data_IF_168656287760
#
_entry.id   IF_168656287760
#
_cell.length_a   1.000
_cell.length_b   1.000
_cell.length_c   1.000
_cell.angle_alpha   90.00
_cell.angle_beta   90.00
_cell.angle_gamma   90.00
#
_symmetry.space_group_name_H-M   'P 1'
#
loop_
_entity.id
_entity.type
_entity.pdbx_description
1 polymer ?
#
# COMPACT_ATOMS: atom_id res chain seq x y z
N UNK A 1 5.58 0.55 8.78
CA UNK A 1 4.40 0.32 9.72
C UNK A 1 3.06 1.54 9.46
N UNK A 2 3.08 2.38 8.79
CA UNK A 2 2.01 3.29 8.56
C UNK A 2 0.95 2.49 7.70
N UNK A 3 1.53 2.27 5.95
CA UNK A 3 1.09 1.39 5.47
C UNK A 3 -0.23 0.16 5.64
N UNK A 4 0.83 -0.28 6.93
CA UNK A 4 0.41 -1.53 7.12
C UNK A 4 -0.60 -1.19 8.30
N UNK A 5 -0.96 -0.04 8.90
CA UNK A 5 -1.83 -0.05 10.16
C UNK A 5 -3.08 0.04 9.65
N UNK A 6 -3.28 0.67 8.43
CA UNK A 6 -4.25 1.57 7.55
C UNK A 6 -4.75 0.16 7.05
N UNK A 7 -3.86 -0.85 6.48
CA UNK A 7 -4.22 -2.17 5.62
C UNK A 7 -5.15 -2.51 6.92
N UNK A 8 -4.54 -3.16 7.79
CA UNK A 8 -4.92 -3.78 9.23
C UNK A 8 -6.59 -3.38 9.66
N UNK A 9 -6.77 -2.03 9.49
CA UNK A 9 -7.40 -1.28 10.18
C UNK A 9 -8.70 -1.88 8.99
N UNK A 10 -8.70 -1.70 7.58
CA UNK A 10 -9.39 -2.04 6.35
C UNK A 10 -10.05 -3.52 6.34
N UNK A 11 -8.76 -4.63 6.33
CA UNK A 11 -8.97 -5.91 5.94
C UNK A 11 -9.34 -6.87 7.55
N UNK A 12 -9.21 -5.63 8.86
CA UNK A 12 -9.52 -6.51 10.51
C UNK A 12 -8.56 -7.60 10.15
N UNK A 13 -7.50 -7.30 9.94
CA UNK A 13 -6.14 -8.39 9.84
C UNK A 13 -4.84 -7.77 10.94
N UNK A 14 -4.57 -8.22 12.31
CA UNK A 14 -3.92 -8.30 12.72
C UNK A 14 -2.53 -7.74 12.51
N UNK A 15 -1.82 -6.64 12.89
CA UNK A 15 -0.44 -5.97 12.44
C UNK A 15 0.55 -7.24 12.11
N UNK A 16 0.38 -8.15 12.98
CA UNK A 16 1.27 -9.10 13.60
C UNK A 16 0.82 -9.80 11.97
N UNK A 17 0.09 -10.44 11.65
CA UNK A 17 -0.72 -11.25 10.21
C UNK A 17 -0.23 -10.90 9.05
N UNK A 18 0.97 -9.87 8.77
CA UNK A 18 0.89 -9.00 7.73
C UNK A 18 2.88 -9.52 7.32
N UNK A 19 3.35 -9.58 6.49
CA UNK A 19 5.23 -9.41 5.84
C UNK A 19 4.89 -8.61 5.28
N UNK A 20 6.37 -7.85 5.70
CA UNK A 20 6.39 -6.18 4.40
C UNK A 20 7.08 -7.14 3.22
N UNK A 21 7.89 -8.00 3.04
CA UNK A 21 8.96 -8.39 1.93
C UNK A 21 7.89 -9.55 1.13
N UNK A 22 6.91 -9.97 1.79
CA UNK A 22 6.15 -11.38 1.85
C UNK A 22 4.93 -11.50 0.44
N UNK A 23 3.91 -12.04 0.46
CA UNK A 23 2.82 -11.66 -0.29
C UNK A 23 2.13 -10.36 -1.06
N UNK A 24 1.73 -10.21 -2.21
CA UNK A 24 1.39 -8.77 -2.20
C UNK A 24 0.00 -8.33 -1.72
N UNK A 25 0.11 -6.69 -2.05
CA UNK A 25 -1.39 -6.29 -0.80
C UNK A 25 -2.60 -7.02 -1.69
N UNK A 26 -2.69 -7.44 -2.94
CA UNK A 26 -3.49 -8.29 -3.16
C UNK A 26 -4.01 -9.59 -2.59
N UNK A 27 -2.85 -10.50 -2.19
CA UNK A 27 -2.72 -11.29 -1.51
C UNK A 27 -3.49 -11.67 -0.08
N UNK A 28 -3.55 -10.26 0.59
CA UNK A 28 -4.24 -10.05 1.85
C UNK A 28 -5.66 -10.35 1.73
N UNK A 29 -6.26 -9.88 0.59
CA UNK A 29 -7.78 -9.21 0.02
C UNK A 29 -7.98 -7.43 -0.14
N UNK A 30 -7.04 -7.42 -0.66
CA UNK A 30 -6.92 -5.82 -1.67
C UNK A 30 -7.73 -6.12 -2.64
N UNK A 31 -8.91 -6.46 -2.56
CA UNK A 31 -9.77 -6.36 -4.00
C UNK A 31 -10.43 -4.82 -4.66
N UNK A 32 -11.45 -4.47 -5.56
CA UNK A 32 -11.66 -3.30 -5.80
C UNK A 32 -11.98 -2.69 -5.18
N UNK A 33 -12.61 -2.56 -4.18
CA UNK A 33 -13.50 -2.23 -3.79
C UNK A 33 -12.88 -1.14 -2.54
N UNK A 34 -11.69 -2.08 -1.72
CA UNK A 34 -11.18 -1.53 -0.78
C UNK A 34 -9.57 -1.05 -1.75
N UNK A 35 -9.30 -1.64 -2.48
CA UNK A 35 -8.14 -1.08 -3.60
C UNK A 35 -8.83 0.43 -3.79
N UNK A 36 -10.05 1.03 -3.96
CA UNK A 36 -10.64 2.37 -4.23
C UNK A 36 -10.40 3.23 -2.86
N UNK A 37 -10.50 2.72 -1.48
CA UNK A 37 -10.13 3.01 -0.69
C UNK A 37 -9.39 3.80 0.00
N UNK A 38 -8.37 2.22 -0.78
CA UNK A 38 -6.83 2.65 -0.56
C UNK A 38 -6.29 3.47 -1.36
N UNK A 39 -6.22 4.13 -2.38
CA UNK A 39 -6.32 4.95 -3.45
C UNK A 39 -6.47 6.47 -3.08
N UNK A 40 -7.61 6.27 -2.46
CA UNK A 40 -8.66 7.75 -2.24
C UNK A 40 -7.59 7.81 -0.83
N UNK A 41 -7.41 7.15 0.37
CA UNK A 41 -5.90 7.34 1.23
C UNK A 41 -5.02 7.73 1.06
N UNK A 42 -4.47 6.90 0.22
CA UNK A 42 -2.86 7.53 -0.39
C UNK A 42 -2.46 9.41 -1.08
N UNK A 43 -3.33 9.10 -1.58
CA UNK A 43 -3.89 10.64 -2.32
C UNK A 43 -4.12 11.68 -1.02
N UNK A 44 -4.86 11.39 -0.42
CA UNK A 44 -5.60 12.63 1.25
C UNK A 44 -3.82 12.39 1.69
N UNK A 45 -3.49 11.04 2.38
CA UNK A 45 -2.30 11.66 3.59
C UNK A 45 -0.90 11.87 2.77
N UNK A 46 -0.87 11.31 1.14
CA UNK A 46 0.61 11.33 0.77
C UNK A 46 0.69 12.50 -0.46
N UNK A 47 -0.25 12.54 -1.21
CA UNK A 47 -0.50 13.39 -2.12
C UNK A 47 -0.20 12.40 -3.27
N UNK A 48 -0.09 11.11 -2.85
CA UNK A 48 -0.10 9.67 -4.06
C UNK A 48 -0.84 9.66 -5.07
N UNK A 49 -1.24 10.03 -6.43
CA UNK A 49 -2.41 9.32 -7.15
C UNK A 49 -1.63 8.11 -7.44
N UNK A 50 -1.75 7.06 -7.09
CA UNK A 50 -1.33 5.71 -7.30
C UNK A 50 -2.24 4.89 -8.57
N UNK A 51 -1.86 4.81 -9.25
CA UNK A 51 -2.59 3.84 -10.25
C UNK A 51 -2.83 2.58 -9.96
N UNK A 52 -4.75 2.43 -9.65
CA UNK A 52 -5.48 1.29 -9.23
C UNK A 52 -4.92 -0.07 -9.81
N UNK A 53 -4.43 -0.13 -11.24
CA UNK A 53 -3.60 -1.47 -11.54
C UNK A 53 -2.13 -1.64 -11.14
N UNK A 54 -1.60 -0.87 -10.69
CA UNK A 54 -0.28 -0.83 -9.77
C UNK A 54 -0.86 -1.26 -8.41
N UNK A 55 -1.56 -1.05 -7.88
CA UNK A 55 -1.94 -1.01 -6.39
C UNK A 55 -2.53 -2.73 -6.23
N UNK A 56 -3.15 -2.98 -7.94
CA UNK A 56 -3.75 -4.30 -7.38
C UNK A 56 -3.00 -5.52 -7.66
N UNK A 57 -1.51 -5.23 -8.13
CA UNK A 57 -0.31 -5.71 -8.84
C UNK A 57 -0.22 -6.99 -7.86
N UNK A 58 -0.17 -8.24 -8.50
CA UNK A 58 0.52 -9.55 -7.70
C UNK A 58 1.80 -9.04 -7.03
N UNK A 59 2.43 -8.79 -7.20
CA UNK A 59 3.79 -7.82 -6.99
C UNK A 59 4.02 -6.82 -6.27
N UNK A 60 2.99 -6.20 -5.94
CA UNK A 60 3.06 -5.42 -5.10
C UNK A 60 3.01 -5.20 -3.44
N UNK A 61 4.63 -5.63 -3.08
CA UNK A 61 4.45 -5.73 -1.22
C UNK A 61 4.17 -4.54 -0.61
N UNK A 62 4.38 -4.58 0.66
CA UNK A 62 4.08 -3.89 1.74
C UNK A 62 5.39 -2.42 1.96
N UNK A 63 6.70 -3.42 1.49
CA UNK A 63 7.64 -2.69 1.43
C UNK A 63 8.11 -1.98 0.11
N UNK A 64 6.80 -2.38 -0.93
CA UNK A 64 7.66 -1.53 -2.41
C UNK A 64 6.69 -0.73 -2.15
N UNK A 65 5.68 -0.69 -1.68
CA UNK A 65 4.73 0.78 -1.67
C UNK A 65 5.03 1.38 -0.63
N UNK A 66 5.73 1.33 0.27
CA UNK A 66 6.27 1.67 1.47
C UNK A 66 7.25 2.73 1.01
N UNK A 67 8.21 2.17 0.12
CA UNK A 67 9.38 2.88 -0.84
C UNK A 67 8.86 3.83 -1.75
N UNK A 68 7.87 3.22 -2.88
CA UNK A 68 7.44 4.55 -3.36
C UNK A 68 6.37 5.96 -2.76
N UNK A 69 5.91 5.84 -1.79
CA UNK A 69 5.52 6.90 -0.23
C UNK A 69 6.70 7.57 0.11
N UNK A 70 7.94 6.74 0.32
CA UNK A 70 9.11 7.49 0.96
C UNK A 70 9.44 8.96 -0.25
N UNK A 71 9.59 8.04 -1.70
CA UNK A 71 9.83 8.97 -2.67
C UNK A 71 8.93 9.80 -3.00
N UNK A 72 7.76 9.47 -2.69
CA UNK A 72 6.54 10.93 -3.04
C UNK A 72 7.08 12.04 -2.41
N UNK A 73 6.96 11.78 -0.89
CA UNK A 73 6.97 12.50 0.49
C UNK A 73 8.70 13.22 0.23
N UNK A 74 9.45 12.83 -0.54
CA UNK A 74 11.03 13.16 -0.42
C UNK A 74 12.05 12.62 0.82
N UNK A 75 11.68 11.77 1.15
CA UNK A 75 12.69 10.91 2.00
C UNK A 75 13.59 10.20 1.63
N UNK A 76 13.52 9.81 0.37
CA UNK A 76 14.56 8.81 -0.67
C UNK A 76 14.23 9.28 -1.77
N UNK A 77 15.40 9.12 -3.22
CA UNK A 77 15.43 9.33 -3.96
C UNK A 77 13.57 8.24 -5.01
N UNK A 78 12.90 9.16 -5.17
CA UNK A 78 11.92 8.54 -6.39
C UNK A 78 13.10 7.82 -7.50
N UNK A 79 12.31 6.32 -7.09
CA UNK A 79 12.99 5.00 -7.46
C UNK A 79 12.28 5.38 -9.14
N UNK A 80 13.17 5.13 -10.37
CA UNK A 80 12.07 5.63 -11.57
C UNK A 80 11.52 4.62 -12.31
#
# INVERSE_FOLDING_TARGET
MHVLKRMSGILMIPVEGFELDGPSLASYGLDSMIGAEMRTWLFNEFGLDYPFQKLLAPTLTFKALAKVIAGKIGIIPEEE
#
